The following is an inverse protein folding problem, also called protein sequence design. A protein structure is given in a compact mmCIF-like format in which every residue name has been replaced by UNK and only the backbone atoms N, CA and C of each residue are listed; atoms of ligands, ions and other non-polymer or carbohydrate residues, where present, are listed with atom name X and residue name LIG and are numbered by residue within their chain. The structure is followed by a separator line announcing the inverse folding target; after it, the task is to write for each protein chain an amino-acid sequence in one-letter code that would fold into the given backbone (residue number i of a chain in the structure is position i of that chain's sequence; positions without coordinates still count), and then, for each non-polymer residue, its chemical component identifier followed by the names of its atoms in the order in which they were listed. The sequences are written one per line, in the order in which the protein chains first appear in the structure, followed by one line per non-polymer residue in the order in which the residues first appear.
data_IF_245990508215
#
_entry.id   IF_245990508215
#
_cell.length_a   1.000
_cell.length_b   1.000
_cell.length_c   1.000
_cell.angle_alpha   90.00
_cell.angle_beta   90.00
_cell.angle_gamma   90.00
#
_symmetry.space_group_name_H-M   'P 1'
#
loop_
_entity.id
_entity.type
_entity.pdbx_description
1 polymer ?
#
# COMPACT_ATOMS: atom_id res chain seq x y z
N UNK A 1 -41.91 25.16 -32.08
CA UNK A 1 -41.60 26.13 -32.73
C UNK A 1 -40.70 27.30 -32.23
N UNK A 2 -39.39 27.24 -32.92
CA UNK A 2 -37.92 27.44 -33.05
C UNK A 2 -37.27 26.78 -32.00
N UNK A 3 -36.31 25.75 -32.50
CA UNK A 3 -34.99 25.90 -33.26
C UNK A 3 -33.81 26.61 -33.20
N UNK A 4 -32.85 26.23 -32.61
CA UNK A 4 -31.37 26.00 -33.01
C UNK A 4 -30.67 25.05 -32.20
N UNK A 5 -29.38 24.29 -33.38
CA UNK A 5 -28.30 23.57 -32.69
C UNK A 5 -27.21 24.20 -32.73
N UNK A 6 -26.28 23.05 -32.51
CA UNK A 6 -25.23 22.72 -31.71
C UNK A 6 -23.83 23.49 -32.02
N UNK A 7 -22.96 24.11 -31.01
CA UNK A 7 -21.49 24.08 -30.56
C UNK A 7 -20.80 22.64 -30.61
N UNK A 8 -20.08 22.76 -32.16
CA UNK A 8 -19.11 21.71 -32.45
C UNK A 8 -17.61 22.40 -32.28
N UNK A 9 -17.05 21.86 -31.22
CA UNK A 9 -15.36 21.82 -30.97
C UNK A 9 -14.21 21.54 -30.77
N UNK A 10 -13.50 21.60 -32.59
CA UNK A 10 -12.35 20.91 -32.79
C UNK A 10 -11.63 19.51 -32.39
N UNK A 11 -11.37 18.74 -33.57
CA UNK A 11 -10.54 18.23 -33.07
C UNK A 11 -8.92 18.24 -33.04
N UNK A 12 -8.34 18.24 -32.00
CA UNK A 12 -6.99 18.74 -32.44
C UNK A 12 -5.63 17.19 -32.22
N UNK A 13 -5.45 16.69 -33.43
CA UNK A 13 -4.68 16.08 -33.78
C UNK A 13 -2.98 16.53 -33.65
N UNK A 14 -1.87 15.98 -33.03
CA UNK A 14 -0.64 16.43 -32.51
C UNK A 14 -0.30 15.09 -33.14
N UNK A 15 0.60 15.08 -34.07
CA UNK A 15 1.39 13.29 -34.96
C UNK A 15 2.72 14.24 -34.24
N UNK A 16 3.31 13.40 -33.03
CA UNK A 16 4.88 13.19 -33.20
C UNK A 16 5.42 12.10 -33.73
N UNK A 17 6.50 12.76 -35.12
CA UNK A 17 7.80 12.20 -35.86
C UNK A 17 8.36 11.47 -35.36
N UNK A 18 8.66 10.54 -35.34
CA UNK A 18 10.10 9.87 -35.79
C UNK A 18 11.42 10.42 -34.63
N UNK A 19 11.60 8.98 -34.39
CA UNK A 19 13.46 8.68 -34.41
C UNK A 19 13.46 7.18 -34.62
N UNK A 20 13.73 6.79 -35.62
CA UNK A 20 14.62 5.53 -36.00
C UNK A 20 15.78 5.93 -35.75
N UNK A 21 16.32 5.32 -35.00
CA UNK A 21 17.94 4.71 -34.73
C UNK A 21 18.09 3.59 -34.98
N UNK A 22 18.13 2.99 -35.99
CA UNK A 22 18.99 1.72 -36.27
C UNK A 22 20.87 1.64 -37.12
N UNK A 23 21.40 1.08 -35.54
CA UNK A 23 22.89 0.73 -35.49
C UNK A 23 22.83 -0.72 -35.13
N UNK A 24 23.59 -1.70 -36.14
CA UNK A 24 23.46 -2.84 -36.39
C UNK A 24 24.89 -3.62 -35.39
N UNK A 25 24.82 -4.21 -34.77
CA UNK A 25 25.29 -5.61 -34.83
C UNK A 25 26.40 -5.90 -33.87
N UNK A 26 26.58 -6.69 -32.86
CA UNK A 26 27.67 -7.66 -32.66
C UNK A 26 27.54 -8.93 -31.77
N UNK A 27 27.29 -10.22 -32.97
CA UNK A 27 27.03 -11.59 -31.91
C UNK A 27 28.22 -11.60 -31.67
N UNK A 28 28.27 -12.49 -30.30
CA UNK A 28 29.24 -13.61 -29.79
C UNK A 28 28.51 -14.23 -28.12
N UNK A 29 28.55 -15.13 -28.22
CA UNK A 29 29.05 -16.08 -27.35
C UNK A 29 28.33 -16.50 -26.13
N UNK A 30 27.87 -18.04 -26.41
CA UNK A 30 27.33 -18.63 -25.06
C UNK A 30 28.52 -18.84 -23.61
N UNK A 31 27.76 -19.40 -22.54
CA UNK A 31 28.63 -19.31 -21.50
C UNK A 31 27.91 -19.30 -20.21
N UNK A 32 27.30 -20.13 -20.02
CA UNK A 32 27.45 -20.32 -18.62
C UNK A 32 26.13 -19.62 -17.36
N UNK A 33 25.33 -19.97 -16.99
CA UNK A 33 24.26 -19.14 -15.82
C UNK A 33 25.35 -19.58 -14.81
N UNK A 34 25.55 -18.30 -14.41
CA UNK A 34 25.92 -18.28 -13.03
C UNK A 34 24.42 -17.83 -12.19
N UNK A 35 24.50 -18.60 -11.18
CA UNK A 35 23.61 -18.41 -10.09
C UNK A 35 24.16 -17.21 -9.35
N UNK A 36 23.49 -15.68 -9.59
CA UNK A 36 23.72 -14.83 -8.86
C UNK A 36 23.15 -15.09 -7.18
N UNK A 37 23.91 -15.21 -6.39
CA UNK A 37 23.63 -15.07 -5.20
C UNK A 37 22.43 -14.18 -4.74
N UNK A 38 21.19 -14.62 -4.60
CA UNK A 38 20.31 -13.52 -4.08
C UNK A 38 21.30 -13.45 -2.53
N UNK A 39 21.62 -12.22 -2.29
CA UNK A 39 21.40 -11.81 -1.00
C UNK A 39 20.32 -11.90 0.04
N UNK A 40 20.45 -13.19 0.45
CA UNK A 40 19.61 -13.47 1.90
C UNK A 40 19.69 -11.96 2.72
N UNK A 41 19.56 -11.01 2.76
CA UNK A 41 19.31 -10.36 3.72
C UNK A 41 18.08 -10.63 4.62
N UNK A 42 18.36 -11.74 5.87
CA UNK A 42 17.99 -11.78 7.15
C UNK A 42 17.41 -10.10 7.66
N UNK A 43 15.97 -9.83 7.59
CA UNK A 43 15.59 -8.58 8.79
C UNK A 43 16.05 -8.61 10.10
N UNK A 44 17.24 -8.87 9.75
CA UNK A 44 17.64 -8.20 11.76
C UNK A 44 17.70 -6.84 11.97
N UNK A 45 18.01 -5.85 10.88
CA UNK A 45 18.38 -4.57 11.46
C UNK A 45 17.13 -4.12 11.08
N UNK A 46 15.92 -4.25 10.99
CA UNK A 46 14.51 -3.43 11.12
C UNK A 46 14.08 -3.73 12.62
N UNK A 47 14.06 -5.14 12.69
CA UNK A 47 13.28 -5.32 14.39
C UNK A 47 13.75 -4.79 15.22
N UNK A 48 15.53 -4.19 14.86
CA UNK A 48 16.06 -3.34 16.51
C UNK A 48 15.15 -1.91 16.90
N UNK A 49 14.61 -1.53 15.63
CA UNK A 49 14.05 -0.25 15.47
C UNK A 49 12.25 0.08 15.75
N UNK A 50 12.12 -1.07 15.94
CA UNK A 50 10.72 -1.64 16.36
C UNK A 50 10.66 -2.32 17.89
N UNK A 51 11.24 -1.90 19.00
CA UNK A 51 11.48 -2.54 19.96
C UNK A 51 9.90 -1.76 20.98
N UNK A 52 9.31 -2.58 21.17
CA UNK A 52 7.70 -2.38 22.08
C UNK A 52 8.64 -1.29 23.00
N UNK A 53 7.35 -0.47 23.36
CA UNK A 53 7.63 0.46 24.36
C UNK A 53 7.29 -0.29 25.60
N UNK A 54 8.11 -0.44 26.90
CA UNK A 54 8.01 -1.63 28.15
C UNK A 54 6.86 -1.44 28.47
N UNK A 55 5.58 -0.19 28.04
CA UNK A 55 4.41 -0.60 28.37
C UNK A 55 3.86 -1.80 28.02
N UNK A 56 3.28 -2.47 29.76
CA UNK A 56 2.13 -3.37 29.37
C UNK A 56 1.43 -3.38 28.31
N UNK A 57 0.76 -3.88 27.13
CA UNK A 57 -0.22 -4.30 26.41
C UNK A 57 -1.34 -4.30 27.17
N UNK A 58 -2.58 -3.83 26.86
CA UNK A 58 -3.75 -3.87 27.67
C UNK A 58 -4.41 -4.86 27.20
N UNK A 59 -4.57 -6.19 27.82
CA UNK A 59 -5.34 -7.35 26.96
C UNK A 59 -6.81 -6.80 26.46
N UNK A 60 -6.81 -6.90 25.43
CA UNK A 60 -8.03 -6.42 24.80
C UNK A 60 -9.27 -5.54 25.92
N UNK A 61 -9.67 -4.96 25.65
CA UNK A 61 -10.69 -3.83 26.28
C UNK A 61 -11.85 -4.10 25.36
N UNK A 62 -13.23 -4.75 25.94
CA UNK A 62 -14.54 -4.92 24.84
C UNK A 62 -14.42 -4.13 23.88
N UNK A 63 -14.23 -4.61 22.60
CA UNK A 63 -14.60 -3.85 21.62
C UNK A 63 -16.06 -3.00 20.82
N UNK A 64 -16.20 -1.69 21.49
CA UNK A 64 -17.33 -0.98 21.10
C UNK A 64 -17.05 -0.29 19.86
N UNK A 65 -18.23 -0.70 19.32
CA UNK A 65 -18.45 -0.02 17.47
C UNK A 65 -17.86 -0.35 16.88
N UNK A 66 -16.98 -1.24 16.40
CA UNK A 66 -16.13 -1.71 15.08
C UNK A 66 -14.76 -1.15 15.28
N UNK A 67 -14.45 -0.34 16.46
CA UNK A 67 -13.16 -0.74 16.28
C UNK A 67 -11.92 -2.05 16.98
N UNK A 68 -10.60 -2.17 16.17
CA UNK A 68 -9.60 -2.76 17.08
C UNK A 68 -9.35 -2.31 17.52
N UNK A 69 -9.10 -2.87 18.92
CA UNK A 69 -7.95 -2.28 20.05
C UNK A 69 -7.24 -1.35 19.48
N UNK A 70 -7.25 0.21 20.20
CA UNK A 70 -6.37 1.06 19.55
C UNK A 70 -4.96 0.68 20.19
N UNK A 71 -5.10 0.20 21.59
CA UNK A 71 -4.03 0.01 22.32
C UNK A 71 -2.61 -1.02 21.87
N UNK A 72 -3.69 -2.06 20.97
CA UNK A 72 -2.51 -2.73 20.43
C UNK A 72 -1.80 -2.22 18.97
N UNK A 73 -2.51 -0.95 18.50
CA UNK A 73 -1.71 -0.06 17.42
C UNK A 73 -0.86 0.90 18.14
N UNK A 74 -0.90 1.25 19.34
CA UNK A 74 -0.57 2.63 19.79
C UNK A 74 1.30 2.85 19.57
N UNK A 75 1.57 1.40 19.57
CA UNK A 75 3.33 1.36 18.95
C UNK A 75 3.88 1.66 17.71
N UNK A 76 2.55 1.82 16.86
CA UNK A 76 2.73 2.33 15.68
C UNK A 76 3.74 3.18 15.49
N UNK A 77 4.94 3.48 14.14
CA UNK A 77 5.71 4.10 13.94
C UNK A 77 6.19 3.91 12.46
N UNK A 78 6.03 5.27 11.42
CA UNK A 78 6.75 5.10 10.19
C UNK A 78 8.45 5.28 10.33
N UNK A 79 8.75 3.89 10.07
CA UNK A 79 10.46 3.81 9.96
C UNK A 79 11.27 4.69 8.89
N UNK A 80 9.95 5.45 8.12
CA UNK A 80 10.38 5.45 7.03
C UNK A 80 10.41 4.75 5.27
N UNK A 81 10.38 5.74 3.99
CA UNK A 81 10.52 4.24 3.14
C UNK A 81 11.91 3.77 3.30
N UNK A 82 11.86 2.61 2.64
CA UNK A 82 13.25 2.21 2.96
C UNK A 82 13.23 0.45 1.42
N UNK A 83 14.20 -0.22 1.18
CA UNK A 83 13.94 -1.56 0.15
C UNK A 83 12.62 -2.46 0.27
N UNK A 84 11.58 -2.25 -1.01
CA UNK A 84 10.44 -3.22 -0.39
C UNK A 84 9.43 -2.39 0.27
N UNK A 85 9.18 -1.31 0.95
CA UNK A 85 8.69 -0.70 1.69
C UNK A 85 8.83 1.30 1.08
N UNK A 86 8.26 1.49 -0.34
CA UNK A 86 8.56 2.43 -0.65
C UNK A 86 7.62 3.80 -1.16
N UNK A 87 6.25 2.81 -0.80
CA UNK A 87 4.67 3.42 -0.77
C UNK A 87 4.89 5.12 0.09
N UNK A 88 3.83 5.73 -0.60
CA UNK A 88 3.39 6.95 0.10
C UNK A 88 2.66 6.94 1.60
N UNK A 89 3.13 7.36 2.57
CA UNK A 89 2.40 7.73 3.82
C UNK A 89 1.69 8.84 3.80
N UNK A 90 -0.07 8.82 4.47
CA UNK A 90 -0.50 10.07 4.82
C UNK A 90 -0.89 10.08 6.57
N UNK A 91 -0.58 11.02 7.16
CA UNK A 91 -0.76 11.13 8.48
C UNK A 91 -2.27 11.73 8.89
N UNK A 92 -2.48 11.21 9.80
CA UNK A 92 -3.62 12.17 10.75
C UNK A 92 -3.60 13.30 11.64
N UNK A 93 -4.78 13.60 11.99
CA UNK A 93 -4.68 14.62 12.36
C UNK A 93 -3.35 14.74 13.97
N UNK A 94 -3.25 13.85 14.67
CA UNK A 94 -2.82 13.08 15.75
C UNK A 94 -1.07 12.75 15.31
N UNK A 95 -0.73 13.14 14.40
CA UNK A 95 0.89 12.57 13.87
C UNK A 95 0.70 11.45 13.52
N UNK A 96 0.23 10.41 13.75
CA UNK A 96 0.16 8.57 13.47
C UNK A 96 -0.06 8.67 11.87
N UNK A 97 0.50 7.57 11.34
CA UNK A 97 0.53 7.13 10.34
C UNK A 97 -1.50 6.54 10.12
N UNK A 98 -2.09 7.48 8.97
CA UNK A 98 -3.18 6.77 8.27
C UNK A 98 -3.55 5.91 7.42
N UNK A 99 -2.46 6.20 6.15
CA UNK A 99 -3.34 5.20 5.26
C UNK A 99 -1.64 5.05 4.65
N UNK A 100 -1.37 3.92 3.76
CA UNK A 100 -0.09 3.73 2.98
C UNK A 100 -0.54 3.25 1.55
N UNK A 101 -0.02 4.07 0.49
CA UNK A 101 -0.40 3.81 -1.00
C UNK A 101 0.67 2.74 -1.26
N UNK A 102 0.56 1.38 -1.84
CA UNK A 102 1.54 0.49 -2.23
C UNK A 102 2.13 0.69 -3.17
N UNK A 103 3.43 1.16 -3.53
CA UNK A 103 4.18 1.78 -5.01
C UNK A 103 4.53 0.07 -5.63
N UNK A 104 4.81 -0.25 -7.00
CA UNK A 104 5.34 -1.37 -7.45
C UNK A 104 6.85 -1.52 -6.39
N UNK A 105 6.88 -2.82 -6.40
CA UNK A 105 7.56 -3.73 -5.87
C UNK A 105 7.81 -3.57 -4.23
N UNK A 106 6.97 -2.98 -3.21
CA UNK A 106 6.57 -3.58 -2.10
C UNK A 106 6.50 -5.27 -1.87
N UNK A 107 6.60 -5.40 -0.49
CA UNK A 107 6.32 -6.62 0.04
C UNK A 107 5.65 -6.49 1.32
N UNK A 108 4.65 -6.78 1.07
CA UNK A 108 3.79 -6.86 2.44
C UNK A 108 4.09 -7.07 4.06
N UNK A 109 4.85 -7.85 3.97
CA UNK A 109 5.68 -8.21 5.21
C UNK A 109 6.59 -7.19 5.69
N UNK A 110 7.24 -6.23 4.51
CA UNK A 110 8.52 -5.27 4.88
C UNK A 110 7.75 -4.45 4.83
N UNK A 111 6.65 -3.86 4.48
CA UNK A 111 5.50 -2.73 4.16
C UNK A 111 5.18 -2.43 5.89
N UNK A 112 4.51 -3.81 6.27
CA UNK A 112 4.34 -3.77 7.78
C UNK A 112 5.32 -3.95 8.75
N UNK A 113 6.48 -4.20 8.57
CA UNK A 113 7.60 -3.96 9.16
C UNK A 113 8.26 -2.92 9.40
N UNK A 114 7.89 -1.73 8.16
CA UNK A 114 7.80 -0.06 8.08
C UNK A 114 7.03 0.79 9.17
N UNK A 115 6.12 -0.02 9.60
CA UNK A 115 5.16 0.60 10.36
C UNK A 115 5.16 0.02 12.28
N UNK A 116 6.08 -0.84 12.39
CA UNK A 116 6.24 -1.76 13.32
C UNK A 116 5.63 -2.39 13.52
N UNK A 117 4.80 -3.52 12.98
CA UNK A 117 3.10 -4.21 13.13
C UNK A 117 3.66 -5.31 11.90
N UNK A 118 3.17 -6.32 12.51
CA UNK A 118 3.41 -7.45 11.69
C UNK A 118 2.07 -7.56 10.35
N UNK A 119 2.73 -8.14 9.40
CA UNK A 119 1.67 -8.31 8.29
C UNK A 119 0.16 -8.85 8.91
N UNK A 120 0.23 -9.76 9.88
CA UNK A 120 -1.05 -10.26 10.60
C UNK A 120 -2.25 -9.18 11.15
N UNK A 121 -1.38 -7.96 11.43
CA UNK A 121 -2.00 -7.18 12.18
C UNK A 121 -2.19 -6.19 11.22
N UNK A 122 -1.40 -5.97 10.16
CA UNK A 122 -1.90 -5.29 8.68
C UNK A 122 -2.91 -5.61 8.01
N UNK A 123 -3.05 -7.02 7.86
CA UNK A 123 -4.22 -7.79 7.33
C UNK A 123 -5.66 -7.70 8.24
N UNK A 124 -5.62 -7.35 9.26
CA UNK A 124 -6.71 -7.03 10.23
C UNK A 124 -7.17 -6.30 10.20
N UNK A 125 -6.44 -4.92 10.10
CA UNK A 125 -6.87 -3.18 9.87
C UNK A 125 -7.85 -3.25 7.97
N UNK A 126 -7.22 -4.47 7.59
CA UNK A 126 -7.71 -3.89 5.66
C UNK A 126 -8.73 -5.28 5.68
N UNK A 127 -9.15 -6.16 6.56
CA UNK A 127 -9.62 -7.25 6.63
C UNK A 127 -11.07 -6.72 6.02
N UNK A 128 -11.33 -5.99 6.33
CA UNK A 128 -12.68 -5.16 5.48
C UNK A 128 -12.82 -4.78 4.37
N UNK A 129 -11.87 -3.76 3.90
CA UNK A 129 -11.71 -3.56 2.52
C UNK A 129 -10.93 -4.30 1.37
N UNK A 130 -10.01 -5.14 1.91
CA UNK A 130 -8.82 -5.79 0.62
C UNK A 130 -9.57 -6.78 0.71
N UNK A 131 -10.15 -7.19 -0.06
CA UNK A 131 -10.79 -8.78 -0.42
C UNK A 131 -9.79 -9.77 -1.01
N UNK A 132 -8.63 -10.39 -0.10
CA UNK A 132 -8.18 -11.76 -0.74
C UNK A 132 -6.36 -11.12 -0.40
N UNK A 133 -5.39 -12.18 -0.45
CA UNK A 133 -4.51 -12.42 0.25
C UNK A 133 -3.32 -11.53 -1.23
N UNK A 134 -1.72 -11.26 -0.46
CA UNK A 134 -1.61 -9.76 -1.72
C UNK A 134 -2.07 -8.76 -1.34
N UNK A 135 -0.21 -7.93 -1.92
CA UNK A 135 -0.55 -6.50 -1.98
C UNK A 135 -0.70 -5.98 -3.50
N UNK A 136 -1.09 -5.46 -3.74
CA UNK A 136 -1.05 -5.08 -5.58
C UNK A 136 -0.39 -3.63 -5.80
N UNK A 137 0.18 -3.03 -6.28
CA UNK A 137 0.40 -1.51 -6.86
C UNK A 137 -0.28 -0.78 -6.70
N UNK A 138 -0.59 0.29 -6.17
CA UNK A 138 -1.85 1.48 -5.94
C UNK A 138 -2.64 0.83 -4.70
N UNK A 139 -2.91 0.11 -4.32
CA UNK A 139 -3.44 -0.42 -3.25
C UNK A 139 -3.33 0.54 -2.17
N UNK A 140 -4.61 0.99 -1.38
CA UNK A 140 -4.69 1.71 -0.39
C UNK A 140 -4.51 0.92 0.99
N UNK A 141 -3.91 0.54 1.42
CA UNK A 141 -3.64 0.28 3.21
C UNK A 141 -3.81 1.03 4.15
N UNK A 142 -4.93 0.81 5.38
CA UNK A 142 -5.50 1.93 6.43
C UNK A 142 -4.66 1.13 6.97
N UNK A 143 -3.25 1.96 7.75
CA UNK A 143 -2.93 1.94 9.14
C UNK A 143 -3.81 2.75 10.88
N UNK A 144 -4.80 3.11 10.83
CA UNK A 144 -5.48 3.94 11.53
C UNK A 144 -6.74 3.13 11.85
N UNK A 145 -7.11 2.18 13.55
CA UNK A 145 -7.79 1.60 13.81
C UNK A 145 -9.18 2.00 14.10
N UNK A 146 -9.37 3.56 13.58
CA UNK A 146 -10.92 4.27 14.06
C UNK A 146 -10.96 4.01 12.27
N UNK A 147 -10.64 3.71 10.80
CA UNK A 147 -11.20 4.10 9.93
C UNK A 147 -10.91 2.63 8.89
N UNK A 148 -11.10 1.45 10.36
CA UNK A 148 -11.08 0.39 9.50
C UNK A 148 -12.53 0.24 8.89
N UNK A 149 -13.27 0.56 8.72
CA UNK A 149 -14.54 1.00 7.77
C UNK A 149 -14.92 2.24 6.88
N UNK A 150 -13.58 2.91 6.68
CA UNK A 150 -14.00 4.06 6.08
C UNK A 150 -12.26 4.06 4.50
N UNK A 151 -11.58 3.99 5.84
CA UNK A 151 -10.20 4.21 4.61
C UNK A 151 -9.64 2.41 4.22
N UNK A 152 -9.00 3.04 3.24
CA UNK A 152 -8.30 2.06 2.43
C UNK A 152 -9.11 1.53 1.52
N UNK A 153 -8.72 0.53 0.10
CA UNK A 153 -8.73 -0.22 -0.55
C UNK A 153 -8.31 -0.99 -1.79
N UNK A 154 -8.69 -1.54 -2.45
CA UNK A 154 -7.64 -1.89 -3.97
C UNK A 154 -8.13 -0.97 -4.91
N UNK A 155 -6.82 -0.80 -5.78
CA UNK A 155 -6.61 0.00 -7.05
C UNK A 155 -7.67 -0.31 -8.02
N UNK A 156 -7.22 -1.98 -7.91
CA UNK A 156 -8.05 -2.63 -9.30
C UNK A 156 -9.64 -3.01 -8.84
N UNK A 157 -10.15 -2.29 -8.19
CA UNK A 157 -11.95 -2.87 -8.19
C UNK A 157 -12.07 -2.80 -6.61
N UNK A 158 -13.33 -2.32 -6.51
CA UNK A 158 -13.81 -1.75 -5.08
C UNK A 158 -14.03 -3.66 -4.60
N UNK A 159 -14.03 -3.85 -3.30
CA UNK A 159 -14.68 -5.43 -2.42
C UNK A 159 -16.02 -5.11 -2.70
N UNK A 160 -16.32 -6.31 -3.35
CA UNK A 160 -18.08 -6.12 -2.92
C UNK A 160 -18.49 -6.69 -1.91
N UNK A 161 -18.05 -6.23 -0.68
CA UNK A 161 -17.96 -6.56 0.90
C UNK A 161 -18.35 -4.91 1.12
N UNK A 162 -19.13 -4.36 0.29
CA UNK A 162 -19.44 -2.87 0.66
C UNK A 162 -20.38 -3.09 2.00
N UNK A 163 -20.15 -2.15 3.16
CA UNK A 163 -20.57 -2.53 4.14
C UNK A 163 -21.61 -1.54 4.56
N UNK A 164 -22.90 -2.22 4.60
CA UNK A 164 -24.18 -1.80 4.20
C UNK A 164 -24.85 -2.05 5.62
N UNK A 165 -23.94 -1.53 6.27
CA UNK A 165 -24.18 -1.28 8.12
C UNK A 165 -23.77 0.04 8.26
N UNK A 166 -24.62 1.10 8.86
CA UNK A 166 -24.76 2.31 9.26
C UNK A 166 -24.39 1.65 10.73
N UNK A 167 -23.25 2.46 11.46
CA UNK A 167 -23.36 2.89 12.66
C UNK A 167 -24.21 3.59 13.26
N UNK A 168 -24.87 3.40 14.25
CA UNK A 168 -25.54 4.10 14.79
C UNK A 168 -25.48 5.68 15.54
#
# INVERSE_FOLDING_TARGET
MRIARPAIFALAALLLAGCSGTAVGAQGSDGVGGLSPTPSVTPKAAADRCSPSDEPIPMMDPIDGGRLSADAFAHMRDLGPHEFATGDVTINEEGQPATYTVAPGDVASVVAGRFCISEMELNLLNAVRLCGHGIHPEDVYNLDPYTVSSAGGRATGACDNAITFTLP
#
